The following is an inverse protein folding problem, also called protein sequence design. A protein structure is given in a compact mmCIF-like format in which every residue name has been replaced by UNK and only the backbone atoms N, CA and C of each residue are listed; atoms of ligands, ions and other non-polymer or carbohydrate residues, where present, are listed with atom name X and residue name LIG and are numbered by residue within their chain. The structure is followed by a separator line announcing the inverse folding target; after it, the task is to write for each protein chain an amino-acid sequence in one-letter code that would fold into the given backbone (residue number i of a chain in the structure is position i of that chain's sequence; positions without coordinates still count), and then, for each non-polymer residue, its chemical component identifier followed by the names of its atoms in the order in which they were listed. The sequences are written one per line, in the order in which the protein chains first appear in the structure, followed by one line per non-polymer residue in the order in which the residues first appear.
data_IF_812508162589
#
_entry.id   IF_812508162589
#
_cell.length_a   1.000
_cell.length_b   1.000
_cell.length_c   1.000
_cell.angle_alpha   90.00
_cell.angle_beta   90.00
_cell.angle_gamma   90.00
#
_symmetry.space_group_name_H-M   'P 1'
#
loop_
_entity.id
_entity.type
_entity.pdbx_description
1 polymer ?
#
# COMPACT_ATOMS: atom_id res chain seq x y z
N UNK A 1 45.42 24.65 -49.27
CA UNK A 1 46.34 23.67 -50.24
C UNK A 1 45.66 22.39 -50.03
N UNK A 2 45.03 21.71 -51.01
CA UNK A 2 43.92 20.35 -51.05
C UNK A 2 43.41 19.61 -50.38
N UNK A 3 41.82 19.94 -50.84
CA UNK A 3 40.76 18.80 -50.46
C UNK A 3 41.27 17.62 -50.71
N UNK A 4 40.94 16.79 -50.41
CA UNK A 4 40.38 15.31 -50.75
C UNK A 4 39.12 14.89 -49.87
N UNK A 5 38.38 13.64 -51.19
CA UNK A 5 37.02 14.09 -51.11
C UNK A 5 36.67 12.78 -50.38
N UNK A 6 35.02 12.93 -50.49
CA UNK A 6 34.13 12.36 -49.12
C UNK A 6 34.16 10.96 -50.05
N UNK A 7 34.27 9.72 -49.28
CA UNK A 7 33.64 8.31 -49.62
C UNK A 7 32.31 8.21 -49.50
N UNK A 8 31.52 8.29 -50.17
CA UNK A 8 29.70 7.58 -50.07
C UNK A 8 29.78 6.17 -50.29
N UNK A 9 29.30 5.67 -49.06
CA UNK A 9 29.12 4.49 -49.33
C UNK A 9 26.90 4.19 -49.13
N UNK A 10 26.59 3.98 -50.11
CA UNK A 10 25.30 3.59 -50.35
C UNK A 10 25.37 2.26 -49.87
N UNK A 11 24.37 2.56 -48.66
CA UNK A 11 23.97 1.17 -48.41
C UNK A 11 22.16 0.71 -48.98
N UNK A 12 22.98 -0.33 -49.84
CA UNK A 12 21.46 -0.79 -50.55
C UNK A 12 20.76 -1.46 -49.38
N UNK A 13 19.48 -0.64 -49.10
CA UNK A 13 18.44 -1.90 -48.38
C UNK A 13 17.97 -2.76 -49.25
N UNK A 14 18.19 -4.18 -48.85
CA UNK A 14 17.54 -5.09 -49.12
C UNK A 14 16.12 -5.15 -48.55
N UNK A 15 14.96 -4.88 -49.67
CA UNK A 15 14.07 -4.86 -49.87
C UNK A 15 13.41 -6.42 -49.25
N UNK A 16 13.45 -7.15 -47.74
CA UNK A 16 12.41 -8.16 -47.72
C UNK A 16 10.85 -8.00 -48.35
N UNK A 17 10.24 -8.60 -49.31
CA UNK A 17 9.16 -8.12 -49.32
C UNK A 17 8.56 -9.07 -48.38
N UNK A 18 7.96 -8.96 -47.60
CA UNK A 18 6.83 -9.55 -46.69
C UNK A 18 5.66 -10.44 -47.76
N UNK A 19 5.61 -11.11 -47.62
CA UNK A 19 4.73 -11.64 -48.49
C UNK A 19 2.94 -11.87 -47.75
N UNK A 20 1.76 -12.16 -48.28
CA UNK A 20 0.66 -11.58 -47.48
C UNK A 20 0.53 -12.92 -46.42
N UNK A 21 0.17 -12.35 -45.42
CA UNK A 21 0.22 -12.61 -43.91
C UNK A 21 -1.21 -13.83 -44.26
N UNK A 22 -1.23 -14.56 -44.34
CA UNK A 22 -1.80 -15.63 -44.20
C UNK A 22 -3.32 -15.63 -42.96
N UNK A 23 -4.05 -14.54 -42.64
CA UNK A 23 -4.74 -14.96 -41.54
C UNK A 23 -5.33 -16.11 -41.69
N UNK A 24 -5.20 -16.75 -40.89
CA UNK A 24 -5.82 -18.13 -40.55
C UNK A 24 -6.72 -17.12 -39.56
N UNK A 25 -7.82 -17.78 -40.35
CA UNK A 25 -9.40 -17.64 -39.69
C UNK A 25 -9.38 -18.45 -38.73
N UNK A 26 -8.97 -17.47 -37.43
CA UNK A 26 -9.52 -18.55 -36.14
C UNK A 26 -10.96 -18.69 -35.84
N UNK A 27 -11.37 -20.19 -36.37
CA UNK A 27 -13.38 -20.47 -36.52
C UNK A 27 -13.36 -19.98 -34.55
N UNK A 28 -13.86 -18.79 -34.60
CA UNK A 28 -14.59 -18.26 -33.10
C UNK A 28 -15.46 -18.86 -33.00
N UNK A 29 -14.81 -19.74 -31.90
CA UNK A 29 -15.90 -20.08 -30.77
C UNK A 29 -16.97 -19.17 -30.65
N UNK A 30 -17.61 -19.82 -30.56
CA UNK A 30 -19.11 -18.97 -29.63
C UNK A 30 -18.69 -18.38 -28.13
N UNK A 31 -19.04 -17.27 -27.74
CA UNK A 31 -18.71 -16.71 -26.21
C UNK A 31 -19.74 -18.18 -25.35
N UNK A 32 -19.89 -18.79 -25.76
CA UNK A 32 -20.67 -19.89 -24.61
C UNK A 32 -19.74 -21.25 -24.84
N UNK A 33 -19.05 -21.24 -25.90
CA UNK A 33 -18.62 -22.47 -25.77
C UNK A 33 -16.86 -22.44 -25.26
N UNK A 34 -16.22 -21.07 -24.87
CA UNK A 34 -15.28 -20.43 -24.56
C UNK A 34 -15.73 -20.78 -22.92
N UNK A 35 -16.78 -20.26 -22.77
CA UNK A 35 -17.34 -20.20 -21.11
C UNK A 35 -17.11 -21.82 -20.67
N UNK A 36 -17.87 -23.06 -21.90
CA UNK A 36 -17.97 -24.07 -21.55
C UNK A 36 -16.42 -25.04 -21.47
N UNK A 37 -15.19 -24.41 -21.85
CA UNK A 37 -13.87 -24.66 -21.91
C UNK A 37 -13.30 -24.12 -21.04
N UNK A 38 -13.40 -23.09 -20.48
CA UNK A 38 -12.98 -22.60 -19.11
C UNK A 38 -13.58 -23.25 -17.86
N UNK A 39 -14.80 -23.85 -18.06
CA UNK A 39 -15.42 -24.49 -16.71
C UNK A 39 -14.64 -25.74 -16.63
N UNK A 40 -14.53 -26.82 -17.47
CA UNK A 40 -14.23 -27.76 -17.87
C UNK A 40 -12.59 -28.22 -17.32
N UNK A 41 -11.58 -27.00 -17.82
CA UNK A 41 -10.40 -26.19 -16.88
C UNK A 41 -10.73 -26.25 -15.58
N UNK A 42 -11.16 -25.53 -15.76
CA UNK A 42 -11.63 -25.32 -13.82
C UNK A 42 -11.88 -26.73 -12.85
N UNK A 43 -12.71 -27.13 -13.69
CA UNK A 43 -13.65 -28.54 -12.87
C UNK A 43 -12.19 -29.67 -12.77
N UNK A 44 -11.18 -29.62 -13.99
CA UNK A 44 -10.18 -30.53 -13.86
C UNK A 44 -9.18 -29.90 -13.17
N UNK A 45 -8.69 -28.67 -12.59
CA UNK A 45 -7.53 -28.05 -12.29
C UNK A 45 -7.81 -27.96 -10.76
N UNK A 46 -8.90 -27.62 -10.43
CA UNK A 46 -9.58 -27.41 -9.04
C UNK A 46 -10.34 -28.13 -8.54
N UNK A 47 -11.24 -29.10 -9.14
CA UNK A 47 -12.06 -30.28 -8.66
C UNK A 47 -13.51 -29.41 -8.41
N UNK A 48 -13.97 -28.07 -8.46
CA UNK A 48 -14.60 -27.46 -8.29
C UNK A 48 -15.40 -27.29 -9.68
N UNK A 49 -17.14 -27.23 -9.22
CA UNK A 49 -18.21 -27.15 -10.48
C UNK A 49 -18.45 -25.61 -10.23
N UNK A 50 -19.33 -24.96 -11.59
CA UNK A 50 -19.54 -23.08 -11.87
C UNK A 50 -20.15 -23.16 -10.22
N UNK A 51 -21.14 -24.25 -9.84
CA UNK A 51 -22.64 -24.50 -8.84
C UNK A 51 -21.32 -24.11 -7.76
N UNK A 52 -20.57 -25.01 -7.34
CA UNK A 52 -19.60 -24.84 -5.83
C UNK A 52 -18.96 -23.71 -6.13
N UNK A 53 -18.78 -22.96 -7.14
CA UNK A 53 -18.13 -21.94 -6.92
C UNK A 53 -19.15 -20.17 -6.62
N UNK A 54 -20.22 -20.23 -7.37
CA UNK A 54 -20.76 -19.49 -7.10
C UNK A 54 -21.43 -19.88 -5.53
N UNK A 55 -21.62 -20.88 -4.96
CA UNK A 55 -21.78 -21.32 -3.63
C UNK A 55 -20.77 -20.66 -2.40
N UNK A 56 -19.47 -20.89 -3.10
CA UNK A 56 -18.44 -20.20 -2.15
C UNK A 56 -18.71 -19.00 -2.17
N UNK A 57 -18.45 -18.16 -3.33
CA UNK A 57 -18.86 -16.91 -3.59
C UNK A 57 -20.10 -15.91 -3.12
N UNK A 58 -21.26 -17.01 -2.44
CA UNK A 58 -22.29 -16.64 -2.05
C UNK A 58 -21.99 -16.39 -0.64
N UNK A 59 -21.34 -18.03 0.05
CA UNK A 59 -21.01 -17.77 0.85
C UNK A 59 -20.21 -16.91 2.05
N UNK A 60 -18.89 -16.36 1.23
CA UNK A 60 -18.16 -15.45 0.97
C UNK A 60 -18.42 -14.18 1.11
N UNK A 61 -19.40 -13.70 0.39
CA UNK A 61 -20.87 -12.53 0.36
C UNK A 61 -21.60 -12.51 1.57
N UNK A 62 -22.17 -13.90 2.04
CA UNK A 62 -23.21 -13.91 3.30
C UNK A 62 -22.38 -13.72 4.63
N UNK A 63 -20.96 -14.39 4.59
CA UNK A 63 -20.04 -13.45 5.64
C UNK A 63 -19.51 -12.81 5.59
N UNK A 64 -19.28 -11.97 4.82
CA UNK A 64 -18.59 -10.37 4.48
C UNK A 64 -19.86 -9.64 5.07
N UNK A 65 -21.41 -9.92 4.91
CA UNK A 65 -22.40 -9.61 4.72
C UNK A 65 -22.81 -9.28 6.59
N UNK A 66 -22.30 -10.24 7.33
CA UNK A 66 -22.70 -10.80 8.76
C UNK A 66 -21.60 -9.76 9.32
N UNK A 67 -20.22 -10.03 9.01
CA UNK A 67 -19.32 -9.29 9.76
C UNK A 67 -19.24 -7.88 9.73
N UNK A 68 -20.09 -7.62 8.57
CA UNK A 68 -20.65 -6.22 8.76
C UNK A 68 -20.38 -5.25 9.96
N UNK A 69 -20.03 -4.16 10.21
CA UNK A 69 -20.47 -3.36 11.17
C UNK A 69 -21.85 -3.47 11.84
N UNK A 70 -22.58 -4.13 12.68
CA UNK A 70 -23.91 -4.16 13.24
C UNK A 70 -23.74 -2.30 13.43
N UNK A 71 -24.35 -1.16 12.52
CA UNK A 71 -25.22 -0.01 12.71
C UNK A 71 -25.46 0.09 14.00
N UNK A 72 -24.52 1.23 14.96
CA UNK A 72 -24.46 1.41 16.21
C UNK A 72 -26.01 1.95 16.66
N UNK A 73 -26.98 1.14 17.31
CA UNK A 73 -27.92 1.63 18.15
C UNK A 73 -27.78 2.04 19.23
N UNK A 74 -27.81 3.30 19.22
CA UNK A 74 -27.39 3.79 20.81
C UNK A 74 -28.46 3.36 21.61
N UNK A 75 -28.02 2.66 22.61
CA UNK A 75 -29.10 2.37 23.92
C UNK A 75 -28.97 3.36 24.27
N UNK A 76 -30.53 3.86 25.01
CA UNK A 76 -31.07 4.96 25.70
C UNK A 76 -31.32 3.95 27.13
N UNK A 77 -30.86 4.87 28.13
CA UNK A 77 -30.81 5.00 29.85
C UNK A 77 -32.30 5.05 29.71
N UNK A 78 -33.59 4.84 30.93
CA UNK A 78 -34.36 4.97 31.68
C UNK A 78 -35.10 5.61 31.56
N UNK A 79 -33.82 6.83 32.00
CA UNK A 79 -34.11 8.56 31.72
C UNK A 79 -33.79 9.40 30.22
N UNK A 80 -33.64 8.48 29.35
CA UNK A 80 -33.64 8.71 27.61
C UNK A 80 -32.02 9.46 27.48
N UNK A 81 -31.29 9.35 27.65
CA UNK A 81 -30.06 9.56 28.22
C UNK A 81 -29.22 8.56 26.99
N UNK A 82 -28.27 8.72 25.83
CA UNK A 82 -27.87 7.81 24.85
C UNK A 82 -26.69 7.15 26.10
N UNK A 83 -26.68 5.76 25.81
CA UNK A 83 -25.64 5.14 26.56
C UNK A 83 -24.66 4.23 25.08
N UNK A 84 -23.58 5.59 25.70
CA UNK A 84 -22.62 4.69 24.53
C UNK A 84 -21.59 3.85 25.48
N UNK A 85 -21.81 2.70 24.79
CA UNK A 85 -20.98 1.25 24.66
C UNK A 85 -19.47 1.48 25.60
N UNK A 86 -18.96 1.59 26.97
CA UNK A 86 -17.93 1.63 27.15
C UNK A 86 -17.28 0.99 26.12
N UNK A 87 -16.26 2.36 25.48
CA UNK A 87 -15.29 1.39 24.36
C UNK A 87 -14.14 0.45 25.42
N UNK A 88 -14.06 -0.95 25.19
CA UNK A 88 -12.94 -1.75 26.00
C UNK A 88 -11.98 -1.45 25.31
N UNK A 89 -10.79 -1.66 26.39
CA UNK A 89 -9.20 -1.24 26.19
C UNK A 89 -9.13 -1.58 24.59
N UNK A 90 -8.76 -0.16 24.09
CA UNK A 90 -8.26 -0.22 23.00
C UNK A 90 -6.58 -0.66 22.65
N UNK A 91 -6.58 -1.64 21.93
CA UNK A 91 -5.25 -1.18 21.84
C UNK A 91 -4.53 0.36 21.20
N UNK A 92 -3.10 0.12 22.10
CA UNK A 92 -2.43 1.42 21.78
C UNK A 92 -1.68 1.36 20.22
N UNK A 93 -1.73 2.83 19.57
CA UNK A 93 -1.18 2.79 18.37
C UNK A 93 -0.34 4.16 18.57
N UNK A 94 1.20 3.81 18.50
CA UNK A 94 1.86 4.80 18.14
C UNK A 94 2.39 5.50 16.33
N UNK A 95 2.13 7.10 16.63
CA UNK A 95 2.34 7.65 15.09
C UNK A 95 3.18 8.74 15.55
N UNK A 96 4.40 8.57 14.98
CA UNK A 96 5.99 9.86 14.85
C UNK A 96 5.97 10.02 13.71
N UNK A 97 6.30 11.65 13.65
CA UNK A 97 6.94 12.51 12.99
C UNK A 97 8.20 12.02 12.65
N UNK A 98 8.70 11.47 11.76
CA UNK A 98 9.88 11.11 11.80
C UNK A 98 11.31 12.27 12.16
N UNK A 99 11.45 13.62 11.23
CA UNK A 99 11.85 14.48 11.33
C UNK A 99 11.61 15.59 12.44
N UNK A 100 10.30 15.81 13.18
CA UNK A 100 9.96 16.72 14.25
C UNK A 100 10.86 15.58 15.42
N UNK A 101 10.93 14.79 15.56
CA UNK A 101 11.73 13.93 16.49
C UNK A 101 13.45 14.13 16.42
N UNK A 102 13.98 13.83 15.43
CA UNK A 102 15.04 13.90 14.88
C UNK A 102 15.73 15.35 15.41
N UNK A 103 14.90 16.41 14.71
CA UNK A 103 15.36 18.07 14.87
C UNK A 103 15.16 18.11 16.81
N UNK A 104 14.35 17.50 16.84
CA UNK A 104 14.19 17.95 18.76
C UNK A 104 15.43 17.12 19.79
N UNK A 105 15.41 16.20 18.92
CA UNK A 105 16.58 15.13 19.86
C UNK A 105 18.06 15.88 19.85
N UNK A 106 18.15 15.97 20.61
CA UNK A 106 20.00 16.57 20.42
C UNK A 106 20.77 15.78 19.84
N UNK A 107 20.83 14.27 20.11
CA UNK A 107 21.45 13.47 19.60
C UNK A 107 21.27 13.25 18.03
N UNK A 108 20.05 13.29 17.88
CA UNK A 108 19.60 13.04 16.86
C UNK A 108 19.73 14.22 15.73
N UNK A 109 19.63 15.49 16.39
CA UNK A 109 19.39 16.46 15.02
C UNK A 109 21.38 16.77 15.44
N UNK A 110 22.14 16.10 16.01
CA UNK A 110 23.43 16.74 15.85
C UNK A 110 24.12 15.30 14.68
N UNK A 111 23.56 14.26 14.73
CA UNK A 111 24.14 13.28 13.71
C UNK A 111 23.61 13.45 11.98
N UNK A 112 21.98 14.47 12.47
CA UNK A 112 21.26 14.76 10.89
C UNK A 112 22.00 16.23 10.29
N UNK A 113 22.69 16.94 11.04
CA UNK A 113 23.91 17.72 10.32
C UNK A 113 24.85 17.14 9.38
N UNK A 114 25.27 15.96 9.94
CA UNK A 114 26.48 15.10 9.32
C UNK A 114 25.79 14.29 8.61
N UNK A 115 25.01 13.65 8.74
CA UNK A 115 23.86 12.85 7.86
C UNK A 115 22.74 12.52 8.41
N UNK A 116 22.11 12.72 7.42
CA UNK A 116 20.10 12.52 7.90
C UNK A 116 20.13 11.24 8.06
N UNK A 117 20.40 10.28 6.83
CA UNK A 117 19.86 8.83 6.75
C UNK A 117 20.85 8.37 7.65
N UNK A 118 21.68 8.49 8.21
CA UNK A 118 22.34 7.74 9.40
C UNK A 118 21.06 8.62 10.64
N UNK A 119 20.62 9.99 11.24
CA UNK A 119 19.87 9.86 11.88
C UNK A 119 18.44 9.15 11.94
N UNK A 120 17.93 9.00 10.70
CA UNK A 120 16.83 8.42 10.31
C UNK A 120 16.99 6.87 10.77
N UNK A 121 18.39 6.15 10.48
CA UNK A 121 18.26 5.08 10.84
C UNK A 121 18.29 4.95 12.12
N UNK A 122 18.82 5.44 13.09
CA UNK A 122 19.02 5.68 14.72
C UNK A 122 17.95 5.85 15.42
N UNK A 123 17.15 6.58 14.77
CA UNK A 123 15.79 7.00 15.06
C UNK A 123 14.61 5.44 14.65
N UNK A 124 14.89 4.95 13.90
CA UNK A 124 14.25 3.86 13.45
C UNK A 124 14.62 2.52 14.64
N UNK A 125 15.85 2.16 14.99
CA UNK A 125 16.54 1.33 15.96
C UNK A 125 15.74 1.60 17.06
N UNK A 126 15.56 2.87 17.80
CA UNK A 126 15.29 3.12 18.80
C UNK A 126 13.87 3.27 19.33
N UNK A 127 13.18 3.07 18.03
CA UNK A 127 11.67 3.23 17.88
C UNK A 127 11.09 1.20 17.58
N UNK A 128 12.26 0.92 17.07
CA UNK A 128 12.12 -0.59 16.57
C UNK A 128 11.75 -0.90 18.27
N UNK A 129 13.23 -1.11 18.87
CA UNK A 129 13.15 -1.31 20.39
C UNK A 129 12.08 -1.04 21.54
N UNK A 130 11.96 0.13 21.17
CA UNK A 130 10.26 0.69 21.77
C UNK A 130 9.03 -0.14 21.77
N UNK A 131 9.06 -0.20 20.31
CA UNK A 131 7.97 -1.38 19.89
C UNK A 131 7.64 -2.65 19.85
N UNK A 132 9.10 -3.20 20.12
CA UNK A 132 9.86 -4.53 21.13
C UNK A 132 9.17 -4.56 22.36
N UNK A 133 9.76 -3.76 23.68
CA UNK A 133 9.04 -3.42 24.51
C UNK A 133 7.82 -2.71 25.40
N UNK A 134 6.87 -2.47 24.36
CA UNK A 134 5.74 -1.84 24.54
C UNK A 134 4.61 -2.82 23.55
N UNK A 135 5.00 -3.23 22.82
CA UNK A 135 4.19 -4.45 21.90
C UNK A 135 2.81 -3.78 21.73
N UNK A 136 3.05 -2.13 21.11
CA UNK A 136 2.42 -1.49 20.37
C UNK A 136 2.46 -1.42 19.11
N UNK A 137 1.99 -1.09 17.84
CA UNK A 137 1.90 -1.50 16.64
C UNK A 137 2.79 0.65 16.42
N UNK A 138 4.18 0.52 15.79
CA UNK A 138 4.15 1.86 15.33
C UNK A 138 4.41 2.25 13.88
N UNK A 139 3.95 3.51 14.19
CA UNK A 139 3.92 4.13 12.10
C UNK A 139 5.06 5.14 12.40
N UNK A 140 6.07 5.20 11.80
CA UNK A 140 7.02 6.46 11.70
C UNK A 140 6.58 6.86 9.72
N UNK A 141 6.19 8.39 10.25
CA UNK A 141 5.96 9.15 8.48
C UNK A 141 7.31 10.14 8.86
N UNK A 142 7.88 10.01 7.65
CA UNK A 142 8.40 11.03 6.70
C UNK A 142 8.31 11.60 5.61
N UNK A 143 8.24 13.24 5.96
CA UNK A 143 8.23 14.05 4.89
C UNK A 143 8.92 13.66 3.79
N UNK A 144 8.40 13.81 2.08
CA UNK A 144 8.99 13.53 1.02
C UNK A 144 10.02 14.53 0.65
N UNK A 145 9.51 15.55 1.11
CA UNK A 145 10.37 16.75 0.91
C UNK A 145 12.22 16.82 1.00
N UNK A 146 12.00 15.94 1.60
CA UNK A 146 13.66 15.92 2.04
C UNK A 146 14.27 14.74 2.05
N UNK A 147 13.50 14.07 1.62
CA UNK A 147 14.14 12.41 -0.01
C UNK A 147 13.85 12.97 -1.50
N UNK A 148 14.37 13.41 -2.10
CA UNK A 148 14.14 13.12 -3.51
C UNK A 148 13.92 12.18 -4.39
N UNK A 149 13.62 10.32 -3.47
CA UNK A 149 13.87 9.30 -4.16
C UNK A 149 12.84 8.55 -3.56
N UNK A 150 12.18 8.23 -4.46
CA UNK A 150 10.67 7.16 -3.80
C UNK A 150 9.41 8.70 -2.74
N UNK A 151 9.06 9.07 -3.82
CA UNK A 151 7.67 9.98 -2.69
C UNK A 151 6.40 8.95 -2.82
N UNK A 152 5.98 8.85 -1.40
CA UNK A 152 5.27 7.89 -1.44
C UNK A 152 5.35 6.14 -0.77
N UNK A 153 6.55 6.27 -0.89
CA UNK A 153 6.67 4.71 -0.29
C UNK A 153 6.45 4.41 0.70
N UNK A 154 5.88 3.17 1.01
CA UNK A 154 5.72 2.36 2.29
C UNK A 154 6.49 1.16 2.00
N UNK A 155 7.60 1.16 3.57
CA UNK A 155 8.94 0.02 3.70
C UNK A 155 7.93 -0.28 4.99
N UNK A 156 8.62 -2.11 5.52
CA UNK A 156 8.74 -1.98 7.02
C UNK A 156 10.58 -1.64 7.10
N UNK A 157 10.56 -1.23 8.55
CA UNK A 157 11.84 -1.68 9.02
C UNK A 157 11.92 -2.11 10.76
N UNK A 158 12.36 -3.40 10.31
CA UNK A 158 12.01 -4.71 10.94
C UNK A 158 10.52 -4.74 11.42
N UNK A 159 10.37 -4.02 12.99
CA UNK A 159 8.59 -4.56 13.07
C UNK A 159 7.81 -3.21 13.12
N UNK A 160 8.95 -1.96 12.36
CA UNK A 160 7.88 -0.64 12.62
C UNK A 160 7.16 -0.19 11.10
N UNK A 161 6.11 0.02 10.94
CA UNK A 161 5.74 0.47 9.53
C UNK A 161 6.32 1.75 9.30
N UNK A 162 6.86 2.42 7.88
CA UNK A 162 7.45 3.74 7.80
C UNK A 162 6.82 4.14 6.37
N UNK A 163 6.77 4.94 6.80
CA UNK A 163 6.17 6.18 5.04
C UNK A 163 6.52 7.09 5.49
N UNK A 164 7.11 7.37 3.73
CA UNK A 164 7.26 8.50 3.10
C UNK A 164 6.08 8.95 2.88
N UNK A 165 5.74 10.16 2.80
CA UNK A 165 4.64 10.94 2.37
C UNK A 165 4.94 11.22 0.49
N UNK A 166 3.83 12.13 -0.14
CA UNK A 166 4.10 11.86 -1.50
C UNK A 166 4.55 13.43 -1.49
N UNK A 167 4.56 13.80 -2.47
CA UNK A 167 5.70 15.16 -2.77
C UNK A 167 4.63 16.22 -2.96
N UNK A 168 3.75 15.90 -2.38
CA UNK A 168 2.57 17.33 -2.52
C UNK A 168 1.54 16.92 -1.08
N UNK A 169 2.20 15.95 -0.01
CA UNK A 169 1.71 15.55 1.03
C UNK A 169 2.61 15.95 2.21
N UNK A 170 1.92 16.54 3.25
CA UNK A 170 3.08 16.74 4.22
C UNK A 170 3.27 15.65 5.20
N UNK A 171 3.90 15.32 6.51
CA UNK A 171 3.86 14.76 7.27
C UNK A 171 2.80 14.70 8.01
N UNK A 172 2.17 16.00 8.29
CA UNK A 172 1.36 16.40 9.75
C UNK A 172 -0.48 16.09 8.95
N UNK A 173 -0.22 16.45 7.30
CA UNK A 173 -1.44 16.19 6.83
C UNK A 173 -1.51 14.45 6.41
N UNK A 174 -0.49 13.40 6.98
CA UNK A 174 -0.60 12.20 6.58
C UNK A 174 -0.88 11.74 7.82
N UNK A 175 -0.56 12.59 8.97
CA UNK A 175 -0.61 11.85 10.51
C UNK A 175 -2.21 12.09 10.68
N UNK A 176 -2.78 13.39 10.51
CA UNK A 176 -4.03 13.94 10.63
C UNK A 176 -5.39 12.94 9.84
N UNK A 177 -5.04 12.67 8.71
CA UNK A 177 -5.73 11.75 7.90
C UNK A 177 -5.62 10.00 8.57
N UNK A 178 -4.38 9.89 8.73
CA UNK A 178 -4.30 8.59 9.36
C UNK A 178 -4.52 8.35 10.71
N UNK A 179 -4.62 9.16 11.72
CA UNK A 179 -5.43 9.23 12.90
C UNK A 179 -7.31 9.37 12.69
N UNK A 180 -7.92 10.02 12.09
CA UNK A 180 -9.17 9.75 11.66
C UNK A 180 -9.54 8.42 11.36
N UNK A 181 -8.27 7.66 10.03
CA UNK A 181 -8.98 6.29 9.89
C UNK A 181 -9.02 5.46 10.70
N UNK A 182 -7.82 5.48 11.76
CA UNK A 182 -7.77 4.06 12.72
C UNK A 182 -8.20 4.86 14.44
N UNK A 183 -8.43 6.32 14.35
CA UNK A 183 -8.98 6.85 15.73
C UNK A 183 -10.23 5.74 16.32
N UNK A 184 -11.24 5.01 15.57
CA UNK A 184 -12.56 4.62 15.84
C UNK A 184 -11.50 3.05 16.48
N UNK A 185 -10.76 2.53 15.66
CA UNK A 185 -10.32 1.30 16.52
C UNK A 185 -9.25 1.05 17.61
N UNK A 186 -8.25 2.09 17.59
CA UNK A 186 -6.96 2.08 18.15
C UNK A 186 -6.90 3.33 19.16
N UNK A 187 -6.71 3.14 20.16
CA UNK A 187 -5.75 4.29 20.60
C UNK A 187 -4.72 5.00 20.12
N UNK A 188 -4.82 6.48 19.50
CA UNK A 188 -3.98 6.70 19.25
C UNK A 188 -2.69 7.21 19.74
N UNK A 189 -1.46 8.05 19.95
CA UNK A 189 -0.94 8.40 20.16
C UNK A 189 0.29 8.99 19.13
N UNK A 190 0.21 10.40 19.26
CA UNK A 190 0.99 11.04 18.08
C UNK A 190 2.16 11.55 18.63
N UNK A 191 3.43 11.92 18.35
CA UNK A 191 4.79 12.08 18.76
C UNK A 191 4.96 13.01 17.67
N UNK A 192 5.25 14.21 17.80
CA UNK A 192 5.81 15.25 16.90
C UNK A 192 6.45 16.43 17.57
#
# INVERSE_FOLDING_TARGET
EKRSPADGRSYETQGQSFGPVHRQQSSGKTGWELDQELQQIYAREFGMSREDMEDQERRKWLKKKSDAPKPNVVKYDKKGNPIYPAKGPQEEYLIVDGYNIIFAWKDLNELSRVNIDSARDKLLDILSNYQGYKSCPVLVVFDAYKRKEHPGAKSKYHNLDVVYTKTDETADAFIERTVHEIGHKYRVTVAT
#
